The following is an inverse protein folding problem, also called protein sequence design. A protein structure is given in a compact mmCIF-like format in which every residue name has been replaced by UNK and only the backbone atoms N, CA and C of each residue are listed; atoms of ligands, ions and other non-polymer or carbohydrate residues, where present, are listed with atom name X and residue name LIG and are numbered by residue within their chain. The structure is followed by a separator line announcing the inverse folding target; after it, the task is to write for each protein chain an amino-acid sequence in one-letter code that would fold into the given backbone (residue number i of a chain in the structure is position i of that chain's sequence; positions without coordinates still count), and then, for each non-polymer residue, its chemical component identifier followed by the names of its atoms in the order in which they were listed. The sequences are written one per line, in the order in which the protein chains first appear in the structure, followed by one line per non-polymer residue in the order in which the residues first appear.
data_IF_803162190433
#
_entry.id   IF_803162190433
#
_cell.length_a   1.000
_cell.length_b   1.000
_cell.length_c   1.000
_cell.angle_alpha   90.00
_cell.angle_beta   90.00
_cell.angle_gamma   90.00
#
_symmetry.space_group_name_H-M   'P 1'
#
loop_
_entity.id
_entity.type
_entity.pdbx_description
1 polymer ?
#
# COMPACT_ATOMS: atom_id res chain seq x y z
N UNK A 1 33.30 3.87 -10.51
CA UNK A 1 32.12 4.99 -11.07
C UNK A 1 31.45 4.30 -10.09
N UNK A 2 30.44 5.44 -9.58
CA UNK A 2 29.44 5.60 -9.14
C UNK A 2 28.57 5.25 -9.64
N UNK A 3 27.70 4.13 -10.05
CA UNK A 3 26.58 3.90 -10.79
C UNK A 3 25.43 4.96 -9.65
N UNK A 4 25.16 6.03 -10.74
CA UNK A 4 23.90 6.79 -9.75
C UNK A 4 22.51 5.62 -10.46
N UNK A 5 21.86 4.95 -9.84
CA UNK A 5 21.26 4.41 -10.34
C UNK A 5 19.81 5.36 -10.50
N UNK A 6 19.30 5.73 -11.53
CA UNK A 6 18.03 6.24 -11.87
C UNK A 6 16.75 6.27 -10.97
N UNK A 7 16.72 7.55 -10.22
CA UNK A 7 15.41 7.53 -9.68
C UNK A 7 14.50 7.38 -9.76
N UNK A 8 13.47 6.09 -9.20
CA UNK A 8 12.39 5.68 -10.37
C UNK A 8 11.07 6.45 -9.56
N UNK A 9 10.33 6.96 -10.17
CA UNK A 9 8.90 7.44 -9.45
C UNK A 9 8.07 6.21 -9.96
N UNK A 10 7.30 5.93 -8.68
CA UNK A 10 6.17 5.13 -8.65
C UNK A 10 4.96 5.88 -8.45
N UNK A 11 4.03 6.11 -9.62
CA UNK A 11 2.72 7.25 -8.93
C UNK A 11 1.27 6.12 -8.92
N UNK A 12 1.24 7.16 -7.46
CA UNK A 12 -0.31 6.36 -6.99
C UNK A 12 -1.47 7.72 -7.02
N UNK A 13 -2.75 7.11 -7.00
CA UNK A 13 -3.53 7.83 -7.18
C UNK A 13 -5.33 7.29 -7.52
N UNK A 14 -5.93 8.62 -7.85
CA UNK A 14 -7.02 8.37 -8.78
C UNK A 14 -6.46 7.96 -10.39
N UNK A 15 -6.75 7.38 -11.09
CA UNK A 15 -6.42 7.27 -11.97
C UNK A 15 -6.64 8.22 -12.78
N UNK A 16 -8.31 8.84 -12.62
CA UNK A 16 -8.20 10.40 -13.61
C UNK A 16 -7.17 11.65 -13.33
N UNK A 17 -7.29 11.19 -12.12
CA UNK A 17 -6.05 12.45 -11.63
C UNK A 17 -5.24 12.44 -11.37
N UNK A 18 -4.37 11.07 -11.67
CA UNK A 18 -3.01 10.93 -12.06
C UNK A 18 -2.60 11.37 -13.69
N UNK A 19 -3.91 10.96 -14.20
CA UNK A 19 -3.55 11.14 -15.51
C UNK A 19 -3.18 12.63 -16.22
N UNK A 20 -4.62 13.53 -15.48
CA UNK A 20 -4.27 15.07 -14.96
C UNK A 20 -2.61 15.63 -14.49
N UNK A 21 -2.13 14.71 -13.83
CA UNK A 21 -1.12 15.33 -13.27
C UNK A 21 0.62 14.67 -14.44
N UNK A 22 0.17 14.05 -14.62
CA UNK A 22 1.40 13.81 -15.48
C UNK A 22 1.27 14.44 -16.82
N UNK A 23 0.25 15.28 -17.19
CA UNK A 23 0.02 16.31 -18.61
C UNK A 23 0.48 17.22 -17.73
N UNK A 24 0.45 17.82 -16.42
CA UNK A 24 1.06 19.10 -15.70
C UNK A 24 2.43 18.80 -15.36
N UNK A 25 3.03 17.67 -14.32
CA UNK A 25 4.11 17.79 -14.11
C UNK A 25 5.27 17.97 -15.02
N UNK A 26 5.94 19.20 -14.18
CA UNK A 26 6.88 19.77 -15.80
C UNK A 26 8.07 19.09 -15.03
N UNK A 27 8.57 18.73 -13.68
CA UNK A 27 10.07 18.82 -13.30
C UNK A 27 10.78 17.16 -13.60
N UNK A 28 9.89 16.00 -13.81
CA UNK A 28 10.14 15.17 -14.36
C UNK A 28 9.59 14.77 -15.77
N UNK A 29 9.87 13.27 -16.59
CA UNK A 29 9.24 13.04 -17.85
C UNK A 29 8.33 12.01 -16.81
N UNK A 30 7.17 12.35 -16.32
CA UNK A 30 6.37 10.68 -16.17
C UNK A 30 5.77 10.84 -16.78
N UNK A 31 5.61 9.34 -17.47
CA UNK A 31 4.14 8.49 -18.32
C UNK A 31 3.24 7.84 -17.46
N UNK A 32 2.46 6.97 -18.37
CA UNK A 32 1.88 5.96 -17.81
C UNK A 32 2.54 5.05 -17.19
N UNK A 33 3.75 4.48 -17.73
CA UNK A 33 4.46 3.39 -17.82
C UNK A 33 4.99 3.42 -15.76
N UNK A 34 5.15 5.03 -14.97
CA UNK A 34 5.24 4.86 -13.87
C UNK A 34 3.99 4.27 -12.63
N UNK A 35 3.16 4.04 -13.57
CA UNK A 35 1.95 3.60 -12.49
C UNK A 35 1.96 2.10 -12.22
N UNK A 36 1.42 2.07 -10.93
CA UNK A 36 1.23 0.79 -10.02
C UNK A 36 0.85 -0.19 -11.12
N UNK A 37 -0.67 0.53 -12.09
CA UNK A 37 -1.18 -0.40 -12.58
C UNK A 37 -0.25 -1.13 -13.79
N UNK A 38 0.71 -0.37 -14.52
CA UNK A 38 1.67 -1.13 -15.00
C UNK A 38 1.88 -2.42 -15.02
N UNK A 39 2.18 -3.00 -13.52
CA UNK A 39 3.05 -4.30 -12.92
C UNK A 39 1.59 -4.95 -12.63
N UNK A 40 0.46 -4.43 -12.58
CA UNK A 40 -0.92 -5.31 -12.36
C UNK A 40 -1.24 -5.56 -13.42
N UNK A 41 -1.77 -4.95 -14.63
CA UNK A 41 -1.59 -4.95 -16.19
C UNK A 41 -0.78 -6.14 -16.68
N UNK A 42 0.25 -5.91 -16.90
CA UNK A 42 1.60 -7.03 -17.17
C UNK A 42 1.17 -7.98 -16.62
N UNK A 43 0.92 -8.69 -15.50
CA UNK A 43 0.71 -9.85 -15.26
C UNK A 43 -0.70 -10.28 -15.51
N UNK A 44 -1.86 -9.43 -15.50
CA UNK A 44 -3.13 -9.69 -16.58
C UNK A 44 -2.77 -10.00 -17.64
N UNK A 45 -1.99 -9.42 -18.51
CA UNK A 45 -1.93 -9.86 -19.75
C UNK A 45 -1.39 -11.09 -20.33
N UNK A 46 -0.33 -11.88 -18.82
CA UNK A 46 0.30 -12.89 -19.67
C UNK A 46 -0.73 -13.75 -18.67
N UNK A 47 -1.91 -13.31 -17.85
CA UNK A 47 -2.48 -14.42 -17.42
C UNK A 47 -3.66 -14.45 -18.95
N UNK A 48 -4.02 -13.39 -19.74
CA UNK A 48 -4.93 -13.74 -20.77
C UNK A 48 -4.47 -14.37 -21.67
N UNK A 49 -3.22 -13.90 -22.09
CA UNK A 49 -2.64 -14.60 -23.46
C UNK A 49 -2.17 -16.09 -23.26
N UNK A 50 -2.32 -16.80 -22.10
CA UNK A 50 -2.24 -18.02 -21.60
C UNK A 50 -3.49 -18.74 -20.92
N UNK A 51 -4.67 -18.31 -21.08
CA UNK A 51 -6.06 -18.32 -20.34
C UNK A 51 -6.55 -19.45 -20.95
N UNK A 52 -6.37 -19.68 -22.19
CA UNK A 52 -7.12 -21.47 -22.70
C UNK A 52 -6.06 -22.70 -22.50
N UNK A 53 -4.59 -22.53 -22.29
CA UNK A 53 -4.22 -23.04 -21.39
C UNK A 53 -4.35 -23.72 -20.01
N UNK A 54 -4.87 -22.21 -19.10
CA UNK A 54 -4.60 -22.55 -17.78
C UNK A 54 -6.21 -22.69 -17.26
N UNK A 55 -6.91 -23.49 -17.99
CA UNK A 55 -8.21 -24.40 -17.91
C UNK A 55 -8.05 -25.46 -16.54
N UNK A 56 -7.07 -25.81 -16.25
CA UNK A 56 -7.05 -27.06 -15.38
C UNK A 56 -6.09 -26.67 -14.20
N UNK A 57 -6.05 -26.66 -12.96
CA UNK A 57 -5.27 -26.67 -11.69
C UNK A 57 -3.70 -27.05 -11.84
N UNK A 58 -3.54 -28.20 -12.17
CA UNK A 58 -2.26 -28.40 -12.32
C UNK A 58 -1.43 -26.70 -13.70
N UNK A 59 -1.90 -26.73 -14.47
CA UNK A 59 -1.60 -25.79 -15.54
C UNK A 59 -1.69 -24.55 -15.27
N UNK A 60 -2.45 -24.36 -14.12
CA UNK A 60 -2.58 -23.04 -13.49
C UNK A 60 -1.05 -23.29 -12.31
N UNK A 61 -1.22 -23.77 -11.16
CA UNK A 61 -0.10 -24.21 -10.42
C UNK A 61 1.24 -23.96 -11.23
N UNK A 62 1.54 -24.56 -12.29
CA UNK A 62 2.69 -24.75 -13.47
C UNK A 62 2.72 -23.10 -13.81
N UNK A 63 1.58 -22.30 -14.28
CA UNK A 63 2.10 -20.96 -14.82
C UNK A 63 2.90 -19.66 -13.74
N UNK A 64 1.82 -19.96 -12.39
CA UNK A 64 2.38 -19.35 -11.57
C UNK A 64 3.73 -19.61 -10.83
N UNK A 65 4.05 -20.87 -10.96
CA UNK A 65 5.44 -20.81 -10.38
C UNK A 65 6.69 -20.40 -11.84
N UNK A 66 5.91 -20.61 -12.73
CA UNK A 66 7.01 -20.10 -14.14
C UNK A 66 6.60 -18.64 -14.56
N UNK A 67 5.93 -17.72 -13.58
CA UNK A 67 5.42 -16.42 -13.98
C UNK A 67 6.37 -15.56 -15.02
N UNK A 68 7.66 -15.44 -13.79
CA UNK A 68 8.33 -14.77 -14.75
C UNK A 68 9.00 -15.16 -16.28
N UNK A 69 8.81 -15.98 -16.70
CA UNK A 69 9.40 -16.33 -17.95
C UNK A 69 7.85 -15.93 -19.09
N UNK A 70 6.91 -15.89 -18.40
CA UNK A 70 5.68 -14.94 -19.33
C UNK A 70 5.74 -13.38 -19.22
N UNK A 71 6.77 -12.91 -18.47
CA UNK A 71 6.66 -11.21 -18.10
C UNK A 71 7.48 -11.11 -18.86
N UNK A 72 7.39 -9.64 -19.79
CA UNK A 72 8.37 -9.04 -20.32
C UNK A 72 9.23 -8.53 -20.07
N UNK A 73 10.44 -8.48 -20.77
CA UNK A 73 11.80 -7.64 -20.45
C UNK A 73 11.89 -6.24 -19.73
N UNK A 74 11.59 -5.39 -19.82
CA UNK A 74 11.38 -4.26 -19.31
C UNK A 74 10.68 -4.54 -18.47
N UNK A 75 9.41 -5.53 -17.51
CA UNK A 75 9.29 -5.37 -16.16
C UNK A 75 10.04 -6.22 -15.35
N UNK A 76 11.05 -7.08 -15.69
CA UNK A 76 11.59 -7.99 -15.61
C UNK A 76 13.27 -7.13 -14.92
N UNK A 77 13.72 -6.39 -15.70
CA UNK A 77 14.75 -5.07 -15.69
C UNK A 77 14.38 -4.03 -15.08
N UNK A 78 13.13 -3.77 -15.12
CA UNK A 78 12.84 -3.10 -14.19
C UNK A 78 13.00 -2.79 -12.47
N UNK A 79 13.72 -2.07 -11.90
CA UNK A 79 13.88 -1.89 -10.28
C UNK A 79 12.42 -2.74 -9.32
N UNK A 80 11.51 -1.95 -9.57
CA UNK A 80 10.20 -1.87 -8.41
C UNK A 80 9.72 -3.40 -9.24
N UNK A 81 9.69 -3.45 -10.52
CA UNK A 81 9.47 -4.77 -11.44
C UNK A 81 9.85 -6.11 -11.13
N UNK A 82 11.03 -6.22 -10.50
CA UNK A 82 12.03 -7.08 -9.94
C UNK A 82 11.37 -7.92 -8.29
N UNK A 83 11.15 -6.60 -7.73
CA UNK A 83 10.88 -6.51 -6.51
C UNK A 83 9.24 -6.87 -6.12
N UNK A 84 8.53 -6.20 -7.39
CA UNK A 84 7.10 -6.74 -7.50
C UNK A 84 6.67 -8.19 -7.73
N UNK A 85 7.59 -8.94 -8.78
CA UNK A 85 7.58 -10.65 -9.31
C UNK A 85 8.00 -11.16 -8.26
N UNK A 86 9.51 -11.00 -6.96
CA UNK A 86 9.82 -11.45 -6.57
C UNK A 86 8.71 -11.69 -5.05
N UNK A 87 7.89 -10.92 -4.61
CA UNK A 87 6.94 -10.36 -3.68
C UNK A 87 5.52 -11.11 -3.92
N UNK A 88 5.28 -11.45 -5.39
CA UNK A 88 4.32 -12.59 -5.93
C UNK A 88 4.49 -13.81 -5.55
N UNK A 89 5.94 -13.98 -5.31
CA UNK A 89 6.33 -15.70 -4.84
C UNK A 89 6.80 -15.74 -3.53
N UNK A 90 6.92 -15.03 -2.84
CA UNK A 90 7.38 -14.99 -1.56
C UNK A 90 6.23 -15.37 -1.00
N UNK A 91 5.34 -14.44 -0.60
CA UNK A 91 4.66 -14.31 0.72
C UNK A 91 3.55 -14.82 0.03
N UNK A 92 3.14 -16.09 0.99
CA UNK A 92 1.71 -16.68 0.73
C UNK A 92 0.36 -15.57 0.33
N UNK A 93 0.34 -15.18 0.99
CA UNK A 93 -1.10 -14.22 0.49
C UNK A 93 -0.83 -13.13 -0.38
N UNK A 94 0.17 -13.25 -1.60
CA UNK A 94 0.21 -12.50 -2.56
C UNK A 94 0.95 -13.66 -3.78
N UNK A 95 0.80 -14.85 -3.43
CA UNK A 95 1.12 -15.35 -4.45
C UNK A 95 -0.86 -15.70 -5.06
N UNK A 96 -0.06 -15.91 -6.50
CA UNK A 96 -1.14 -16.34 -7.70
C UNK A 96 -2.17 -16.86 -7.28
N UNK A 97 -1.49 -18.56 -7.03
CA UNK A 97 -2.44 -19.57 -6.63
C UNK A 97 -3.08 -19.41 -5.47
N UNK A 98 -3.02 -18.46 -4.66
CA UNK A 98 -3.82 -18.09 -3.33
C UNK A 98 -4.75 -17.14 -3.59
N UNK A 99 -4.40 -16.14 -4.44
CA UNK A 99 -5.41 -15.09 -4.71
C UNK A 99 -6.56 -15.61 -5.56
N UNK A 100 -6.13 -16.49 -7.02
CA UNK A 100 -7.04 -17.32 -7.85
C UNK A 100 -7.68 -18.40 -7.69
N UNK A 101 -7.48 -18.69 -6.15
CA UNK A 101 -7.80 -20.04 -6.12
C UNK A 101 -9.63 -20.62 -6.27
N UNK A 102 -10.36 -19.81 -5.75
CA UNK A 102 -11.38 -20.18 -6.53
C UNK A 102 -12.38 -19.29 -7.71
N UNK A 103 -11.09 -19.10 -8.34
CA UNK A 103 -11.12 -18.50 -9.88
C UNK A 103 -11.41 -20.19 -10.64
N UNK A 104 -12.67 -19.66 -11.54
CA UNK A 104 -12.72 -21.12 -12.76
C UNK A 104 -12.29 -20.27 -14.36
N UNK A 105 -11.50 -20.90 -15.15
CA UNK A 105 -11.60 -20.39 -16.11
C UNK A 105 -12.26 -21.33 -17.32
N UNK A 106 -13.58 -20.51 -17.77
CA UNK A 106 -14.55 -21.60 -18.46
C UNK A 106 -14.17 -21.06 -20.04
N UNK A 107 -13.90 -21.86 -20.50
CA UNK A 107 -13.64 -21.79 -22.55
C UNK A 107 -14.96 -22.18 -23.28
N UNK A 108 -15.56 -21.25 -23.50
CA UNK A 108 -16.32 -20.50 -24.74
C UNK A 108 -16.11 -20.53 -25.89
N UNK A 109 -15.96 -20.88 -26.98
CA UNK A 109 -15.66 -21.58 -28.00
C UNK A 109 -14.43 -20.86 -28.14
N UNK A 110 -14.04 -19.82 -28.79
CA UNK A 110 -12.59 -18.99 -28.97
C UNK A 110 -12.42 -17.96 -27.88
N UNK A 111 -13.12 -17.79 -26.70
CA UNK A 111 -12.37 -16.96 -25.62
C UNK A 111 -13.07 -17.79 -24.03
N UNK A 112 -12.00 -17.14 -23.46
CA UNK A 112 -11.63 -17.64 -22.04
C UNK A 112 -12.62 -16.99 -21.19
N UNK A 113 -13.54 -17.29 -19.93
CA UNK A 113 -14.24 -16.36 -19.10
C UNK A 113 -13.82 -16.58 -17.80
N UNK A 114 -13.03 -15.68 -16.77
CA UNK A 114 -12.73 -16.09 -15.30
C UNK A 114 -14.13 -15.74 -14.46
N UNK A 115 -14.42 -16.81 -14.09
CA UNK A 115 -15.85 -17.34 -13.52
C UNK A 115 -15.15 -16.95 -11.84
N UNK A 116 -15.68 -16.68 -10.71
CA UNK A 116 -15.95 -16.47 -9.24
C UNK A 116 -17.16 -16.25 -8.66
N UNK A 117 -17.39 -17.38 -7.77
CA UNK A 117 -18.95 -17.27 -7.22
C UNK A 117 -20.14 -17.09 -8.23
N UNK A 118 -20.06 -17.83 -9.57
CA UNK A 118 -20.86 -17.54 -10.18
C UNK A 118 -21.03 -16.19 -11.27
N UNK A 119 -20.32 -15.53 -10.78
CA UNK A 119 -20.06 -14.13 -11.49
C UNK A 119 -18.71 -14.43 -12.24
N UNK A 120 -18.93 -14.03 -13.66
CA UNK A 120 -17.96 -13.43 -14.53
C UNK A 120 -16.53 -12.27 -14.03
N UNK A 121 -15.57 -12.32 -13.79
CA UNK A 121 -15.01 -11.70 -13.36
C UNK A 121 -13.79 -11.10 -14.56
N UNK A 122 -12.97 -9.89 -14.37
CA UNK A 122 -11.71 -9.81 -15.21
C UNK A 122 -10.38 -10.17 -14.15
N UNK A 123 -9.58 -11.10 -14.54
CA UNK A 123 -8.60 -11.76 -13.86
C UNK A 123 -7.40 -10.55 -13.69
N UNK A 124 -8.06 -9.49 -12.57
CA UNK A 124 -6.82 -8.78 -12.02
C UNK A 124 -7.54 -8.10 -10.45
N UNK A 125 -7.54 -9.98 -10.47
CA UNK A 125 -7.67 -9.81 -8.23
C UNK A 125 -6.36 -9.72 -7.85
N UNK A 126 -5.39 -9.62 -8.30
CA UNK A 126 -4.33 -9.26 -7.80
C UNK A 126 -4.22 -7.86 -7.52
N UNK A 127 -4.64 -6.78 -8.31
CA UNK A 127 -4.17 -5.84 -8.23
C UNK A 127 -4.04 -4.83 -6.78
N UNK A 128 -4.95 -5.93 -6.16
CA UNK A 128 -5.34 -5.60 -4.57
C UNK A 128 -4.03 -5.63 -3.64
N UNK A 129 -3.44 -6.54 -3.84
CA UNK A 129 -2.00 -6.86 -3.50
C UNK A 129 -0.77 -6.52 -4.37
N UNK A 130 -0.89 -6.15 -5.49
CA UNK A 130 -0.08 -5.99 -6.28
C UNK A 130 0.01 -4.21 -5.82
N UNK A 131 -0.44 -3.62 -5.69
CA UNK A 131 -0.42 -1.76 -5.46
C UNK A 131 0.01 -2.07 -4.21
N UNK A 132 0.29 -2.57 -2.84
CA UNK A 132 0.73 -2.79 -1.52
C UNK A 132 2.20 -3.37 -2.13
N UNK A 133 2.38 -4.13 -2.66
CA UNK A 133 3.75 -4.88 -3.59
C UNK A 133 4.73 -3.61 -3.86
N UNK A 134 4.03 -2.80 -4.79
CA UNK A 134 4.51 -1.68 -4.87
C UNK A 134 5.19 -0.62 -3.97
N UNK A 135 4.34 -0.51 -3.02
CA UNK A 135 4.64 0.38 -1.88
C UNK A 135 5.54 -0.13 -1.37
N UNK A 136 5.84 -1.65 -0.78
CA UNK A 136 6.48 -2.31 -0.69
C UNK A 136 7.87 -2.46 -1.19
N UNK A 137 7.82 -2.19 -2.38
CA UNK A 137 9.26 -1.93 -3.11
C UNK A 137 9.95 -0.72 -3.13
N UNK A 138 8.87 0.16 -2.72
CA UNK A 138 9.72 1.77 -2.60
C UNK A 138 10.15 1.73 -1.22
N UNK A 139 9.35 0.84 -0.35
CA UNK A 139 10.19 0.64 1.14
C UNK A 139 11.76 0.19 1.30
N UNK A 140 11.37 -0.72 -0.09
CA UNK A 140 13.14 -1.73 0.29
C UNK A 140 13.84 -1.02 -0.81
N UNK A 141 13.35 -0.48 -1.81
CA UNK A 141 14.39 0.48 -2.65
C UNK A 141 15.12 1.38 -2.58
N UNK A 142 16.21 2.25 -2.19
CA UNK A 142 16.61 3.51 -1.99
C UNK A 142 16.06 4.63 -2.57
N UNK A 143 16.28 4.02 -4.02
CA UNK A 143 16.19 4.82 -5.67
C UNK A 143 14.50 5.12 -6.02
N UNK A 144 13.65 4.65 -4.67
CA UNK A 144 12.47 4.41 -5.66
C UNK A 144 11.57 5.73 -4.86
N UNK A 145 10.90 6.75 -5.29
CA UNK A 145 10.10 7.63 -4.98
C UNK A 145 8.62 7.23 -5.20
N UNK A 146 7.68 7.76 -4.22
CA UNK A 146 6.13 7.54 -4.65
C UNK A 146 5.89 8.51 -4.31
N UNK A 147 4.87 9.21 -5.76
CA UNK A 147 4.14 10.57 -5.90
C UNK A 147 2.97 9.88 -5.89
N UNK A 148 2.35 10.94 -4.77
CA UNK A 148 0.51 10.02 -4.72
C UNK A 148 -0.18 11.29 -4.50
N UNK A 149 -0.46 11.19 -5.94
CA UNK A 149 -2.08 12.55 -6.10
C UNK A 149 -3.11 12.10 -5.45
N UNK A 150 -3.30 13.51 -4.69
CA UNK A 150 -4.57 13.20 -3.30
C UNK A 150 -5.90 13.77 -4.16
N UNK A 151 -5.71 14.45 -5.13
CA UNK A 151 -7.25 15.17 -5.97
C UNK A 151 -8.14 14.05 -5.99
N UNK A 152 -9.93 14.65 -5.77
CA UNK A 152 -10.78 14.02 -5.95
C UNK A 152 -11.01 12.91 -4.31
N UNK A 153 -9.29 12.33 -4.27
CA UNK A 153 -10.27 11.37 -2.57
C UNK A 153 -10.67 12.48 -1.67
N UNK A 154 -11.84 11.28 -1.10
CA UNK A 154 -12.58 11.86 0.09
C UNK A 154 -11.88 11.24 1.66
N UNK A 155 -10.95 11.84 2.13
CA UNK A 155 -9.94 11.70 3.35
C UNK A 155 -11.00 10.73 4.24
N UNK A 156 -12.28 11.36 4.51
CA UNK A 156 -13.28 10.85 5.59
C UNK A 156 -13.73 9.76 5.39
N UNK A 157 -13.93 9.38 3.95
CA UNK A 157 -14.28 8.04 3.81
C UNK A 157 -13.04 7.10 3.47
N UNK A 158 -12.21 7.44 3.47
CA UNK A 158 -10.52 6.97 3.33
C UNK A 158 -10.28 6.08 4.81
N UNK A 159 -10.32 6.79 5.89
CA UNK A 159 -10.54 6.53 6.83
C UNK A 159 -11.09 5.71 7.91
N UNK A 160 -12.29 6.02 7.18
CA UNK A 160 -13.72 5.34 8.30
C UNK A 160 -14.30 4.39 7.23
N UNK A 161 -13.29 4.06 6.12
CA UNK A 161 -13.78 3.07 5.17
C UNK A 161 -15.23 2.95 4.26
N UNK A 162 -15.72 3.95 4.08
CA UNK A 162 -16.65 3.99 3.72
C UNK A 162 -16.98 4.34 2.12
N UNK A 163 -16.21 3.89 1.69
CA UNK A 163 -16.20 3.12 0.25
C UNK A 163 -17.12 1.97 -0.49
N UNK A 164 -18.05 2.88 -1.41
CA UNK A 164 -18.71 1.62 -1.88
C UNK A 164 -18.03 0.24 -1.65
N UNK A 165 -19.08 -0.66 -1.07
CA UNK A 165 -18.18 -1.98 -0.85
C UNK A 165 -16.92 -2.31 -0.41
N UNK A 166 -16.10 -1.19 -0.19
CA UNK A 166 -14.85 -1.19 0.31
C UNK A 166 -13.87 -1.76 -1.20
N UNK A 167 -14.40 -1.22 -2.15
CA UNK A 167 -13.89 -1.73 -3.21
C UNK A 167 -12.60 -0.83 -3.99
N UNK A 168 -12.49 0.61 -3.46
CA UNK A 168 -11.31 1.65 -3.84
C UNK A 168 -10.18 1.15 -3.52
N UNK A 169 -9.54 0.74 -4.68
CA UNK A 169 -7.77 0.32 -4.72
C UNK A 169 -7.23 1.37 -3.85
N UNK A 170 -7.41 2.79 -4.16
CA UNK A 170 -6.78 4.01 -3.99
C UNK A 170 -6.67 4.48 -2.78
N UNK A 171 -8.09 3.85 -2.17
CA UNK A 171 -8.23 4.53 -0.55
C UNK A 171 -7.56 3.01 0.14
N UNK A 172 -7.33 2.19 -0.30
CA UNK A 172 -6.44 0.83 0.39
C UNK A 172 -5.03 1.08 0.42
N UNK A 173 -4.60 1.56 -0.80
CA UNK A 173 -3.39 2.33 -1.02
C UNK A 173 -2.69 3.28 -0.05
N UNK A 174 -3.92 4.32 0.35
CA UNK A 174 -3.32 5.36 1.02
C UNK A 174 -3.30 5.23 2.44
N UNK A 175 -4.45 4.03 3.05
CA UNK A 175 -4.09 3.53 4.35
C UNK A 175 -3.15 2.70 4.73
N UNK A 176 -2.84 2.10 3.66
CA UNK A 176 -1.43 1.30 3.29
C UNK A 176 -0.12 1.94 3.76
N UNK A 177 0.35 3.30 2.59
CA UNK A 177 0.81 4.30 3.09
C UNK A 177 0.90 4.94 4.74
N UNK A 178 -0.17 5.23 4.85
CA UNK A 178 -0.19 5.63 6.05
C UNK A 178 0.35 5.04 7.35
N UNK A 179 0.11 3.63 7.07
CA UNK A 179 0.21 2.83 8.23
C UNK A 179 1.82 2.64 8.27
N UNK A 180 2.74 3.00 6.86
CA UNK A 180 3.74 2.36 7.13
C UNK A 180 4.58 4.11 6.23
N UNK A 181 3.57 5.18 7.00
CA UNK A 181 4.47 6.19 6.90
C UNK A 181 5.96 6.86 7.50
N UNK A 182 6.23 6.04 8.37
CA UNK A 182 7.59 5.68 9.00
C UNK A 182 8.91 5.77 7.87
N UNK A 183 8.38 4.46 7.51
CA UNK A 183 9.26 3.52 6.29
C UNK A 183 9.19 4.69 5.04
N UNK A 184 8.34 4.98 5.04
CA UNK A 184 8.62 5.87 3.65
C UNK A 184 8.45 7.41 3.83
N UNK A 185 8.99 8.00 4.70
CA UNK A 185 9.60 9.30 5.38
C UNK A 185 11.02 9.46 4.10
N UNK A 186 11.04 10.49 3.61
CA UNK A 186 12.02 11.16 2.53
C UNK A 186 11.69 10.05 1.23
N UNK A 187 10.72 8.93 1.47
CA UNK A 187 10.42 8.47 0.00
C UNK A 187 9.22 9.20 -0.55
N UNK A 188 7.88 9.50 -0.06
CA UNK A 188 6.67 9.98 -0.54
C UNK A 188 6.50 11.30 -0.77
N UNK A 189 5.80 11.52 -1.57
CA UNK A 189 5.88 13.24 -2.40
C UNK A 189 4.08 12.67 -2.35
N UNK A 190 3.34 14.05 -1.60
CA UNK A 190 1.77 14.47 -2.30
C UNK A 190 2.03 15.09 -3.02
N UNK A 191 0.85 15.22 -3.75
CA UNK A 191 0.74 16.18 -4.50
C UNK A 191 -1.11 16.51 -4.29
N UNK A 192 -1.33 17.71 -4.73
CA UNK A 192 -2.68 18.37 -4.84
C UNK A 192 -2.84 19.27 -5.73
N UNK A 193 -3.75 19.15 -7.17
CA UNK A 193 -3.93 20.23 -8.03
C UNK A 193 -2.26 20.96 -8.80
N UNK A 194 -1.76 19.52 -8.88
CA UNK A 194 -0.71 19.98 -9.76
C UNK A 194 0.66 20.11 -8.60
N UNK A 195 0.62 20.74 -7.49
CA UNK A 195 1.46 20.96 -6.44
C UNK A 195 1.60 19.96 -5.27
N UNK A 196 2.90 20.07 -4.80
CA UNK A 196 3.58 19.36 -3.45
C UNK A 196 2.80 19.61 -2.37
N UNK A 197 1.82 18.87 -1.87
CA UNK A 197 1.36 19.22 -0.26
C UNK A 197 1.68 18.68 0.53
N UNK A 198 1.36 18.93 2.23
CA UNK A 198 2.01 17.65 3.26
C UNK A 198 1.10 16.96 3.25
N UNK A 199 1.31 15.57 3.46
CA UNK A 199 0.53 14.34 3.73
C UNK A 199 -0.78 14.81 4.83
N UNK A 200 -1.69 13.35 4.11
CA UNK A 200 -2.97 13.96 4.82
C UNK A 200 -3.15 13.72 5.90
N UNK A 201 -2.57 12.52 6.82
CA UNK A 201 -2.25 12.89 8.19
C UNK A 201 -1.70 14.07 9.26
N UNK A 202 -0.59 14.91 8.27
CA UNK A 202 -0.33 15.97 9.10
C UNK A 202 -1.33 17.66 8.24
N UNK A 203 -1.91 17.22 7.83
CA UNK A 203 -2.97 18.61 7.30
C UNK A 203 -4.22 18.30 8.41
N UNK A 204 -4.77 16.94 8.65
CA UNK A 204 -5.94 16.86 9.34
C UNK A 204 -5.38 15.61 10.28
N UNK A 205 -4.49 15.66 11.29
CA UNK A 205 -4.13 14.71 11.91
C UNK A 205 -5.24 14.04 13.25
N UNK A 206 -6.26 15.03 13.43
CA UNK A 206 -7.76 14.35 14.22
C UNK A 206 -8.49 13.65 13.62
N UNK A 207 -8.64 13.84 12.17
CA UNK A 207 -9.44 12.61 11.25
C UNK A 207 -8.93 11.44 11.33
N UNK A 208 -7.68 11.76 10.21
CA UNK A 208 -6.49 10.17 10.88
C UNK A 208 -6.48 9.43 11.98
N UNK A 209 -6.56 10.02 13.28
CA UNK A 209 -6.80 9.40 14.24
C UNK A 209 -7.61 8.71 14.78
N UNK A 210 -8.59 8.76 13.81
CA UNK A 210 -9.66 8.53 14.09
C UNK A 210 -9.79 7.01 13.20
N UNK A 211 -8.59 6.39 12.14
CA UNK A 211 -8.22 5.62 11.50
C UNK A 211 -8.33 4.43 12.44
N UNK A 212 -9.02 3.37 12.24
CA UNK A 212 -8.69 1.95 13.14
C UNK A 212 -8.69 0.80 12.32
N UNK A 213 -7.43 -0.05 12.60
CA UNK A 213 -6.85 -1.00 11.52
C UNK A 213 -7.69 -2.50 12.51
N UNK A 214 -8.10 -2.86 11.62
CA UNK A 214 -8.92 -4.54 12.10
C UNK A 214 -7.87 -5.49 12.36
N UNK A 215 -6.43 -5.36 12.18
CA UNK A 215 -5.12 -6.08 13.03
C UNK A 215 -4.81 -5.86 13.86
N UNK A 216 -4.94 -6.53 15.33
CA UNK A 216 -4.03 -6.07 16.43
C UNK A 216 -2.07 -5.94 16.15
N UNK A 217 -1.95 -7.23 14.82
CA UNK A 217 -0.39 -6.73 15.14
C UNK A 217 -0.11 -5.23 14.13
N UNK A 218 -0.74 -4.45 14.17
CA UNK A 218 -0.35 -3.26 13.64
C UNK A 218 0.62 -2.75 15.57
N UNK A 219 -0.62 -2.46 16.12
CA UNK A 219 0.43 -2.44 17.82
C UNK A 219 1.67 -3.28 17.98
N UNK A 220 1.59 -4.35 17.93
CA UNK A 220 2.63 -5.35 18.37
C UNK A 220 3.46 -5.34 17.49
N UNK A 221 3.55 -5.13 16.28
CA UNK A 221 4.72 -4.85 15.05
C UNK A 221 5.59 -4.14 15.40
N UNK A 222 5.25 -2.96 15.79
CA UNK A 222 5.59 -1.23 16.15
C UNK A 222 6.00 -1.07 17.58
N UNK A 223 5.50 -1.85 18.32
CA UNK A 223 6.05 -2.01 19.92
C UNK A 223 7.19 -2.98 19.93
N UNK A 224 7.00 -4.42 19.03
CA UNK A 224 8.65 -4.72 19.01
C UNK A 224 9.67 -4.36 18.41
N UNK A 225 9.30 -3.70 17.50
CA UNK A 225 10.49 -2.80 16.30
C UNK A 225 10.87 -1.36 17.81
N UNK A 226 10.40 -1.06 18.25
CA UNK A 226 10.19 -0.34 19.63
C UNK A 226 11.06 -0.65 21.10
N UNK A 227 10.92 -1.85 21.04
CA UNK A 227 11.05 -2.74 22.37
C UNK A 227 12.35 -3.33 22.32
N UNK A 228 13.05 -4.11 20.99
CA UNK A 228 14.22 -4.26 20.34
C UNK A 228 15.00 -3.38 20.08
N UNK A 229 14.88 -2.17 20.42
CA UNK A 229 15.49 -1.24 19.56
C UNK A 229 15.65 -0.21 21.54
N UNK A 230 14.92 -0.51 22.32
CA UNK A 230 14.91 -0.01 23.82
C UNK A 230 16.12 -1.29 24.69
N UNK A 231 15.96 -2.64 24.07
CA UNK A 231 17.04 -3.50 24.26
C UNK A 231 18.72 -3.10 23.96
N UNK A 232 18.37 -2.91 22.73
CA UNK A 232 19.75 -2.75 21.86
C UNK A 232 20.61 -1.05 22.72
N UNK A 233 19.64 -0.17 22.97
CA UNK A 233 19.87 0.61 23.78
C UNK A 233 20.66 0.78 24.95
N UNK A 234 20.05 -0.17 26.16
CA UNK A 234 20.69 -0.82 27.16
C UNK A 234 21.66 -2.10 26.72
N UNK A 235 21.71 -2.47 25.98
CA UNK A 235 23.21 -3.13 25.52
C UNK A 235 24.18 -3.05 25.29
N UNK A 236 24.27 -1.44 24.89
CA UNK A 236 25.54 -0.54 24.55
C UNK A 236 26.23 -0.58 23.15
N UNK A 237 25.16 -1.36 22.78
CA UNK A 237 26.37 -1.77 21.23
C UNK A 237 25.77 -0.73 19.84
N UNK A 238 26.94 0.36 20.34
CA UNK A 238 26.82 1.60 19.22
C UNK A 238 27.75 1.15 18.04
N UNK A 239 27.21 1.05 17.33
CA UNK A 239 27.77 1.02 15.35
C UNK A 239 26.44 2.09 14.33
N UNK A 240 27.04 3.53 14.24
CA UNK A 240 26.58 3.85 13.00
C UNK A 240 25.78 4.39 12.41
N UNK A 241 24.65 5.09 13.20
CA UNK A 241 23.65 5.69 12.67
C UNK A 241 23.39 6.78 13.50
N UNK A 242 23.77 8.16 13.06
CA UNK A 242 24.00 9.36 13.88
C UNK A 242 23.13 10.44 13.35
N UNK A 243 22.21 10.90 13.59
CA UNK A 243 21.50 12.04 13.73
C UNK A 243 20.39 12.45 13.10
N UNK A 244 19.25 11.76 12.15
CA UNK A 244 17.92 12.47 11.96
C UNK A 244 17.41 11.35 12.71
N UNK A 245 17.55 10.69 13.92
CA UNK A 245 16.44 9.51 14.12
C UNK A 245 15.63 9.61 15.36
N UNK A 246 16.98 10.42 15.90
CA UNK A 246 16.15 10.98 17.69
C UNK A 246 15.37 11.97 17.51
N UNK A 247 15.27 13.47 16.78
CA UNK A 247 13.28 13.30 16.63
C UNK A 247 12.82 12.93 16.62
N UNK A 248 12.59 12.34 15.36
CA UNK A 248 11.39 11.35 15.59
C UNK A 248 11.16 10.55 16.25
N UNK A 249 11.93 10.11 17.31
CA UNK A 249 11.39 9.40 18.41
C UNK A 249 10.66 10.59 19.19
N UNK A 250 11.26 11.58 19.46
CA UNK A 250 10.61 12.54 20.84
C UNK A 250 9.30 12.63 19.97
N UNK A 251 8.94 13.34 19.11
CA UNK A 251 7.79 13.51 18.30
C UNK A 251 6.70 12.51 18.19
N UNK A 252 7.31 11.36 17.88
CA UNK A 252 6.53 9.92 17.66
C UNK A 252 6.07 9.71 19.23
N UNK A 253 6.49 10.03 20.47
CA UNK A 253 6.17 9.52 21.98
C UNK A 253 5.32 10.79 22.32
N UNK A 254 5.32 11.90 22.08
CA UNK A 254 4.80 13.05 22.48
C UNK A 254 3.26 12.81 21.96
N UNK A 255 3.70 12.02 20.69
CA UNK A 255 2.15 12.15 19.76
C UNK A 255 1.09 11.13 20.53
N UNK A 256 1.95 10.13 21.09
CA UNK A 256 1.54 8.79 21.78
C UNK A 256 0.85 9.00 23.14
N UNK A 257 2.22 10.18 23.91
CA UNK A 257 1.39 11.16 25.06
C UNK A 257 0.31 11.68 25.16
N UNK A 258 -0.23 12.41 23.79
CA UNK A 258 -0.83 13.48 23.65
C UNK A 258 -2.60 12.46 23.14
N UNK A 259 -1.90 11.69 22.37
CA UNK A 259 -3.18 10.12 22.31
C UNK A 259 -3.68 9.84 23.48
N UNK A 260 -2.99 9.47 24.25
CA UNK A 260 -3.35 9.02 25.20
C UNK A 260 -4.40 9.54 26.16
N UNK A 261 -3.85 11.47 26.33
CA UNK A 261 -4.54 12.43 27.11
C UNK A 261 -6.03 12.23 26.07
N UNK A 262 -5.76 12.80 25.17
CA UNK A 262 -7.21 12.65 24.80
C UNK A 262 -8.49 11.46 24.73
N UNK A 263 -7.85 10.03 24.64
CA UNK A 263 -8.54 9.14 25.24
C UNK A 263 -8.84 8.85 26.67
N UNK A 264 -7.93 9.44 27.70
CA UNK A 264 -8.15 9.62 29.26
C UNK A 264 -9.20 10.34 29.36
N UNK A 265 -9.47 11.71 28.44
CA UNK A 265 -10.22 12.81 28.88
C UNK A 265 -11.59 12.47 27.96
N UNK A 266 -11.69 11.85 27.37
CA UNK A 266 -12.48 10.90 26.67
C UNK A 266 -13.65 9.87 27.15
N UNK A 267 -12.66 8.90 28.10
CA UNK A 267 -13.20 8.26 28.63
C UNK A 267 -13.87 8.83 30.28
N UNK A 268 -13.34 9.80 30.96
CA UNK A 268 -14.00 10.63 31.84
C UNK A 268 -15.10 11.45 31.84
N UNK A 269 -15.01 11.92 30.29
CA UNK A 269 -16.04 12.75 30.41
C UNK A 269 -17.82 12.02 29.47
N UNK A 270 -17.44 10.62 29.65
CA UNK A 270 -18.37 9.36 28.93
C UNK A 270 -18.52 8.93 30.39
N UNK A 271 -18.02 9.01 31.53
CA UNK A 271 -18.39 8.51 33.15
C UNK A 271 -19.27 9.45 33.61
N UNK A 272 -18.68 10.79 33.51
CA UNK A 272 -19.18 12.26 33.66
C UNK A 272 -20.89 12.13 33.70
N UNK A 273 -21.13 11.98 32.07
CA UNK A 273 -22.31 11.71 31.37
C UNK A 273 -23.55 10.55 32.01
N UNK A 274 -22.98 9.60 32.03
CA UNK A 274 -23.35 8.54 32.52
C UNK A 274 -24.02 8.19 34.40
N UNK A 275 -22.96 8.93 34.77
CA UNK A 275 -23.30 9.23 36.33
C UNK A 275 -24.51 10.70 36.61
N UNK A 276 -24.61 11.12 35.73
CA UNK A 276 -25.45 12.58 35.73
C UNK A 276 -26.96 12.12 35.31
N UNK A 277 -26.79 10.98 34.48
CA UNK A 277 -28.15 10.00 33.84
C UNK A 277 -28.74 9.20 34.71
N UNK A 278 -27.63 8.51 35.92
CA UNK A 278 -28.45 7.67 36.55
C UNK A 278 -29.08 8.29 38.24
N UNK A 279 -28.82 9.69 38.51
CA UNK A 279 -28.98 10.30 39.14
C UNK A 279 -30.15 11.12 39.01
N UNK A 280 -30.92 10.95 38.22
CA UNK A 280 -32.14 11.88 38.08
C UNK A 280 -33.78 10.36 37.32
N UNK A 281 -33.07 8.94 37.90
CA UNK A 281 -34.28 8.23 37.78
C UNK A 281 -34.34 8.19 39.79
#
# INVERSE_FOLDING_TARGET
MVEIEEKQILVLGLKSERDKFILSYSDEKLTRENYIDTYNNKIKEAILQEAEKLTTKERWQNFTKNLYSYIPINIKMDPIGKHYLQSLQEKEKNKLENIYKDVHILKLKEKCLFEKDGEVISPILHAKRGCKIGIDAAIKNANTQLFFVIDGINMRNVVHKKDLYNRSITNRELRYIYRHRYALEGKITFFSNGKQCEAPWEKDPQLWSEYKHSSQSFIYKYRDIISKKQGMLKSGEHSSIKQPLNHLTEKAINEQKHRNSLLSNSNENIKIKQNKELSKE
#
